data_IF_902395412955
#
_entry.id   IF_902395412955
#
_cell.length_a   1.000
_cell.length_b   1.000
_cell.length_c   1.000
_cell.angle_alpha   90.00
_cell.angle_beta   90.00
_cell.angle_gamma   90.00
#
_symmetry.space_group_name_H-M   'P 1'
#
loop_
_entity.id
_entity.type
_entity.pdbx_description
1 polymer ?
#
# COMPACT_ATOMS: atom_id res chain seq x y z
N UNK A 1 -11.49 -14.23 11.60
CA UNK A 1 -10.36 -13.48 11.51
C UNK A 1 -9.80 -13.56 10.65
N UNK A 2 -8.48 -12.70 10.44
CA UNK A 2 -7.85 -12.97 9.03
C UNK A 2 -6.49 -13.41 9.89
N UNK A 3 -5.95 -14.68 9.59
CA UNK A 3 -5.11 -15.01 10.12
C UNK A 3 -3.62 -14.55 9.82
N UNK A 4 -3.36 -13.52 8.78
CA UNK A 4 -2.33 -12.73 9.24
C UNK A 4 -2.27 -11.65 10.34
N UNK A 5 -3.61 -11.29 10.61
CA UNK A 5 -3.95 -10.10 11.68
C UNK A 5 -3.97 -11.05 13.31
N UNK A 6 -3.23 -12.12 13.46
CA UNK A 6 -3.09 -12.67 14.52
C UNK A 6 -2.01 -11.76 15.40
N UNK A 7 -2.44 -11.09 16.32
CA UNK A 7 -1.39 -10.23 17.44
C UNK A 7 -0.32 -10.65 18.24
N UNK A 8 -0.38 -12.42 18.07
CA UNK A 8 0.28 -13.25 18.75
C UNK A 8 1.90 -13.87 17.42
N UNK A 9 1.57 -13.53 16.58
CA UNK A 9 2.44 -13.95 15.27
C UNK A 9 3.49 -13.09 15.54
N UNK A 10 4.76 -14.05 15.16
CA UNK A 10 6.37 -13.15 15.01
C UNK A 10 6.55 -13.48 13.90
N UNK A 11 7.46 -12.41 13.21
CA UNK A 11 8.34 -13.30 11.85
C UNK A 11 9.91 -13.27 12.78
N UNK A 12 10.18 -14.74 11.77
CA UNK A 12 11.81 -14.63 11.83
C UNK A 12 12.90 -13.76 11.78
N UNK A 13 11.90 -12.79 10.36
CA UNK A 13 12.56 -11.30 10.43
C UNK A 13 12.36 -10.16 11.56
N UNK A 14 13.85 -10.57 12.51
CA UNK A 14 13.45 -8.97 13.21
C UNK A 14 13.07 -7.96 13.05
N UNK A 15 11.88 -7.25 13.59
CA UNK A 15 11.28 -5.60 13.61
C UNK A 15 10.99 -4.95 15.17
N UNK A 16 11.92 -4.05 14.44
CA UNK A 16 12.16 -2.92 15.58
C UNK A 16 10.41 -2.97 16.15
N UNK A 17 10.69 -2.38 17.67
CA UNK A 17 9.33 -2.46 18.14
C UNK A 17 8.28 -0.97 17.54
N UNK A 18 8.72 -0.09 17.42
CA UNK A 18 8.28 0.94 16.44
C UNK A 18 8.31 1.23 15.26
N UNK A 19 8.29 -0.11 14.64
CA UNK A 19 8.16 -0.31 12.89
C UNK A 19 6.50 -0.24 12.92
N UNK A 20 6.34 0.38 11.69
CA UNK A 20 5.01 0.36 11.16
C UNK A 20 4.53 -1.06 10.65
N UNK A 21 6.03 -2.07 9.95
CA UNK A 21 6.15 -3.08 9.50
C UNK A 21 6.23 -4.27 9.88
N UNK A 22 4.99 -4.76 11.17
CA UNK A 22 5.26 -6.00 11.71
C UNK A 22 4.76 -6.76 10.71
N UNK A 23 4.44 -7.90 11.18
CA UNK A 23 4.40 -9.17 10.22
C UNK A 23 2.89 -9.20 10.23
N UNK A 24 1.82 -8.62 11.40
CA UNK A 24 0.55 -8.62 10.85
C UNK A 24 0.29 -7.31 9.56
N UNK A 25 1.00 -6.38 9.39
CA UNK A 25 1.05 -5.23 8.61
C UNK A 25 1.75 -5.42 6.91
N UNK A 26 1.35 -6.52 6.15
CA UNK A 26 1.92 -7.46 4.93
C UNK A 26 1.54 -6.24 3.64
N UNK A 27 1.87 -4.98 3.74
CA UNK A 27 1.13 -4.11 2.39
C UNK A 27 1.69 -4.96 0.81
N UNK A 28 1.42 -4.33 0.17
CA UNK A 28 1.80 -4.46 -1.10
C UNK A 28 2.22 -3.21 -1.61
N UNK A 29 2.97 -3.45 -2.49
CA UNK A 29 3.41 -2.49 -3.33
C UNK A 29 4.46 -3.03 -4.63
N UNK A 30 5.24 -1.65 -5.26
CA UNK A 30 6.02 -1.90 -6.25
C UNK A 30 7.53 -1.03 -5.82
N UNK A 31 8.65 -1.85 -6.11
CA UNK A 31 9.26 -1.45 -6.07
C UNK A 31 11.09 -2.05 -7.29
N UNK A 32 12.03 -1.55 -6.86
CA UNK A 32 13.55 -1.77 -7.57
C UNK A 32 14.56 -1.62 -6.90
N UNK A 33 15.03 -3.01 -7.15
CA UNK A 33 16.82 -2.76 -6.85
C UNK A 33 17.27 -2.60 -8.25
N UNK A 34 18.74 -2.60 -7.67
CA UNK A 34 20.03 -2.01 -8.96
C UNK A 34 20.04 -3.38 -9.91
N UNK A 35 19.63 -4.66 -9.39
CA UNK A 35 19.61 -6.11 -9.81
C UNK A 35 18.34 -6.69 -10.67
N UNK A 36 17.10 -5.86 -10.54
CA UNK A 36 16.06 -6.15 -10.68
C UNK A 36 15.24 -4.59 -11.26
N UNK A 37 14.71 -4.98 -12.36
CA UNK A 37 13.96 -3.64 -12.75
C UNK A 37 12.93 -3.06 -12.29
N UNK A 38 11.86 -4.32 -11.94
CA UNK A 38 10.33 -3.92 -10.93
C UNK A 38 10.38 -5.18 -10.42
N UNK A 39 9.80 -5.39 -9.35
CA UNK A 39 9.24 -6.12 -8.13
C UNK A 39 7.83 -5.98 -7.71
N UNK A 40 6.76 -6.66 -8.09
CA UNK A 40 5.77 -6.45 -6.78
C UNK A 40 5.96 -7.13 -5.89
N UNK A 41 5.84 -6.61 -4.32
CA UNK A 41 6.30 -6.86 -3.18
C UNK A 41 5.20 -7.03 -2.00
N UNK A 42 6.12 -7.27 -0.96
CA UNK A 42 5.87 -6.94 0.10
C UNK A 42 6.23 -5.94 1.30
N UNK A 43 6.53 -6.24 2.86
CA UNK A 43 7.86 -5.69 3.20
C UNK A 43 7.16 -6.04 4.67
N UNK A 44 8.26 -6.43 5.53
CA UNK A 44 8.23 -7.00 7.11
C UNK A 44 9.77 -6.19 7.67
N UNK A 45 9.27 -5.52 8.16
CA UNK A 45 10.38 -5.01 9.04
C UNK A 45 11.57 -3.99 7.79
N UNK A 46 12.69 -4.13 7.85
CA UNK A 46 13.33 -4.01 7.18
C UNK A 46 13.18 -4.10 5.48
N UNK A 47 13.08 -5.26 5.00
CA UNK A 47 12.80 -6.17 4.15
C UNK A 47 11.84 -5.76 3.27
N UNK A 48 12.35 -5.61 1.89
CA UNK A 48 11.41 -5.82 0.83
C UNK A 48 10.91 -7.04 0.74
N UNK A 49 10.14 -7.80 0.18
CA UNK A 49 9.62 -9.29 -0.12
C UNK A 49 9.17 -9.12 -1.87
N UNK A 50 9.93 -9.88 -2.69
CA UNK A 50 9.47 -10.17 -3.82
C UNK A 50 8.71 -11.35 -4.12
N UNK A 51 7.39 -10.74 -4.39
CA UNK A 51 6.36 -11.77 -4.62
C UNK A 51 6.54 -12.80 -5.82
N UNK A 52 7.03 -12.34 -6.99
CA UNK A 52 7.40 -13.16 -7.97
C UNK A 52 8.32 -14.05 -7.96
N UNK A 53 9.49 -13.80 -7.08
CA UNK A 53 10.16 -14.27 -6.80
C UNK A 53 9.45 -15.95 -5.60
N UNK A 54 9.15 -15.76 -4.53
CA UNK A 54 8.18 -16.40 -3.93
C UNK A 54 7.17 -17.05 -4.82
N UNK A 55 6.90 -16.69 -5.69
CA UNK A 55 5.95 -17.43 -7.06
C UNK A 55 6.50 -18.58 -7.49
N UNK A 56 7.74 -17.95 -7.94
CA UNK A 56 8.55 -18.87 -8.60
C UNK A 56 9.15 -20.24 -7.83
N UNK A 57 9.21 -19.61 -6.54
CA UNK A 57 10.29 -20.76 -5.61
C UNK A 57 8.83 -21.88 -5.27
N UNK A 58 7.73 -21.56 -5.92
CA UNK A 58 6.44 -22.50 -5.17
C UNK A 58 5.75 -22.30 -4.12
N UNK A 59 6.27 -21.27 -3.33
CA UNK A 59 5.30 -20.62 -1.91
C UNK A 59 4.10 -20.36 -1.92
N UNK A 60 3.49 -19.94 -2.63
CA UNK A 60 1.99 -19.87 -3.13
C UNK A 60 1.49 -21.04 -3.67
N UNK A 61 1.89 -22.32 -3.23
CA UNK A 61 0.97 -23.35 -3.75
C UNK A 61 -0.31 -23.59 -3.06
N UNK A 62 -1.04 -24.12 -3.85
CA UNK A 62 -2.80 -24.60 -3.28
C UNK A 62 -3.23 -23.31 -3.97
N UNK A 63 -2.77 -21.74 -3.98
CA UNK A 63 -2.90 -20.49 -4.27
C UNK A 63 -3.19 -20.71 -5.77
N UNK A 64 -5.26 -20.40 -6.53
CA UNK A 64 -4.90 -20.44 -7.71
C UNK A 64 -4.47 -18.57 -8.35
N UNK A 65 -3.51 -18.65 -8.76
CA UNK A 65 -3.07 -17.61 -9.21
C UNK A 65 -2.47 -17.68 -10.46
N UNK A 66 -2.25 -17.11 -11.43
CA UNK A 66 -1.75 -16.81 -13.06
C UNK A 66 -0.14 -16.75 -12.80
N UNK A 67 0.66 -17.72 -13.71
CA UNK A 67 2.01 -17.50 -12.86
C UNK A 67 2.38 -16.31 -13.74
N UNK A 68 2.30 -15.03 -14.05
CA UNK A 68 2.48 -14.17 -14.29
C UNK A 68 2.01 -12.92 -13.30
N UNK A 69 0.96 -13.63 -12.95
CA UNK A 69 0.48 -12.15 -11.24
C UNK A 69 1.08 -11.41 -11.14
N UNK A 70 2.55 -11.38 -10.23
CA UNK A 70 3.60 -10.63 -9.79
C UNK A 70 4.80 -10.15 -10.51
N UNK A 71 4.75 -10.60 -12.08
CA UNK A 71 5.56 -10.20 -12.98
C UNK A 71 5.12 -9.37 -13.80
N UNK A 72 4.28 -7.88 -13.52
CA UNK A 72 3.89 -7.04 -13.75
C UNK A 72 4.75 -5.57 -13.39
N UNK A 73 4.26 -4.35 -14.04
CA UNK A 73 4.90 -3.19 -13.51
C UNK A 73 4.14 -2.61 -12.09
N UNK A 74 2.73 -3.02 -12.16
CA UNK A 74 1.87 -2.34 -11.42
C UNK A 74 1.55 -3.32 -10.45
N UNK A 75 0.13 -3.19 -9.71
CA UNK A 75 -0.60 -4.22 -8.61
C UNK A 75 -2.05 -4.15 -9.46
N UNK A 76 -1.96 -3.80 -10.52
CA UNK A 76 -3.66 -3.28 -11.11
C UNK A 76 -4.58 -4.79 -11.29
N UNK A 77 -3.36 -5.79 -11.83
CA UNK A 77 -3.98 -6.96 -12.28
C UNK A 77 -4.48 -7.65 -11.21
N UNK A 78 -3.41 -7.57 -10.21
CA UNK A 78 -3.51 -8.43 -8.64
C UNK A 78 -4.87 -8.44 -8.72
N UNK A 79 -4.53 -6.85 -7.98
CA UNK A 79 -6.24 -5.91 -7.33
C UNK A 79 -7.01 -6.72 -7.72
N UNK A 80 -7.77 -6.82 -8.98
CA UNK A 80 -8.41 -7.43 -10.27
C UNK A 80 -8.75 -8.62 -9.65
N UNK A 81 -8.47 -9.20 -8.57
CA UNK A 81 -8.42 -10.87 -8.52
C UNK A 81 -9.35 -10.81 -6.89
N UNK A 82 -9.08 -9.51 -6.43
CA UNK A 82 -10.43 -9.29 -5.39
C UNK A 82 -9.81 -9.65 -4.17
N UNK A 83 -10.68 -9.16 -3.00
CA UNK A 83 -10.43 -9.65 -1.66
C UNK A 83 -9.99 -10.85 -1.18
N UNK A 84 -11.07 -11.85 -1.83
CA UNK A 84 -10.31 -13.27 -1.04
C UNK A 84 -9.10 -13.70 -1.71
N UNK A 85 -8.55 -13.63 -2.42
CA UNK A 85 -7.08 -14.01 -3.26
C UNK A 85 -6.35 -13.38 -2.58
N UNK A 86 -6.78 -11.88 -2.12
CA UNK A 86 -5.41 -10.57 -1.82
C UNK A 86 -5.34 -11.18 -0.04
N UNK A 87 -6.27 -11.87 0.63
CA UNK A 87 -5.95 -12.40 1.83
C UNK A 87 -5.24 -13.85 2.20
N UNK A 88 -5.98 -14.50 1.17
CA UNK A 88 -5.01 -15.66 0.94
C UNK A 88 -3.00 -15.58 0.72
N UNK A 89 -2.93 -14.47 -0.10
CA UNK A 89 -1.42 -14.24 -0.53
C UNK A 89 -0.83 -13.71 0.71
N UNK A 90 -2.03 -12.93 1.85
CA UNK A 90 -1.38 -12.04 3.12
C UNK A 90 -0.88 -13.03 4.22
N UNK A 91 -2.09 -14.27 3.86
CA UNK A 91 -2.07 -15.14 4.67
C UNK A 91 -1.08 -16.26 5.11
N UNK A 92 -0.43 -16.51 3.71
CA UNK A 92 0.75 -17.05 3.00
C UNK A 92 1.87 -16.78 3.41
N UNK A 93 2.21 -15.49 2.88
CA UNK A 93 3.14 -14.73 3.23
C UNK A 93 3.17 -14.77 4.69
N UNK A 94 2.51 -14.14 6.05
CA UNK A 94 2.42 -14.34 7.03
C UNK A 94 2.90 -15.70 7.60
N UNK A 95 2.65 -16.59 6.93
CA UNK A 95 2.76 -18.25 7.34
C UNK A 95 4.34 -18.69 6.83
N UNK A 96 4.62 -17.83 5.78
CA UNK A 96 6.17 -18.02 5.10
C UNK A 96 7.36 -17.87 6.22
N UNK A 97 6.68 -16.42 7.05
CA UNK A 97 7.60 -15.38 7.72
C UNK A 97 7.46 -15.58 9.00
N UNK A 98 6.47 -16.49 9.25
CA UNK A 98 5.89 -17.03 10.62
C UNK A 98 7.90 -17.40 11.46
N UNK A 99 7.75 -16.92 12.93
CA UNK A 99 9.07 -18.11 13.88
C UNK A 99 9.18 -19.42 13.30
N UNK A 100 7.46 -19.82 13.23
CA UNK A 100 7.75 -21.13 13.45
C UNK A 100 8.28 -21.82 12.24
N UNK A 101 8.58 -21.26 10.68
CA UNK A 101 9.28 -22.06 9.92
C UNK A 101 10.36 -21.00 9.16
N UNK A 102 10.99 -22.03 8.52
CA UNK A 102 11.97 -21.65 8.09
C UNK A 102 12.24 -21.45 6.56
N UNK A 103 12.85 -20.68 6.22
CA UNK A 103 13.13 -20.29 4.75
C UNK A 103 14.68 -20.59 4.16
N UNK A 104 15.12 -21.64 3.64
CA UNK A 104 16.14 -22.08 2.56
C UNK A 104 16.82 -20.28 2.60
N UNK A 105 18.22 -20.73 3.09
CA UNK A 105 19.03 -19.55 2.69
C UNK A 105 19.24 -19.13 1.14
N UNK A 106 19.15 -19.60 0.65
CA UNK A 106 19.35 -19.45 -0.83
C UNK A 106 18.15 -18.77 -1.49
N UNK A 107 17.28 -19.47 -0.96
CA UNK A 107 15.87 -18.24 -1.26
C UNK A 107 15.59 -17.04 -0.63
N UNK A 108 15.96 -16.95 0.86
CA UNK A 108 16.45 -15.64 1.40
C UNK A 108 17.13 -14.46 0.44
N UNK A 109 18.22 -15.02 -0.53
CA UNK A 109 18.77 -14.14 -1.37
C UNK A 109 18.33 -13.97 -2.59
N UNK A 110 17.39 -14.50 -2.86
CA UNK A 110 16.48 -13.81 -4.16
C UNK A 110 15.19 -13.38 -3.71
N UNK A 111 14.72 -13.31 -2.52
CA UNK A 111 13.36 -13.40 -1.90
C UNK A 111 13.44 -11.30 -1.31
N UNK A 112 14.40 -11.51 -0.31
CA UNK A 112 14.69 -10.52 0.47
C UNK A 112 15.51 -9.58 -0.48
N UNK A 113 15.40 -7.88 -0.01
CA UNK A 113 16.42 -6.83 -0.04
C UNK A 113 16.12 -6.14 0.93
N UNK A 114 17.27 -5.40 1.66
CA UNK A 114 17.13 -4.20 2.25
C UNK A 114 16.10 -3.17 2.27
N UNK A 115 15.45 -2.54 2.81
CA UNK A 115 14.68 -1.39 2.18
C UNK A 115 15.44 0.12 1.77
N UNK A 116 16.56 -0.39 2.35
CA UNK A 116 17.64 1.03 2.38
C UNK A 116 18.05 0.53 0.56
N UNK A 117 17.82 -0.07 0.31
CA UNK A 117 18.75 -0.62 -1.02
C UNK A 117 17.54 -1.13 -1.97
N UNK A 118 16.38 -0.07 -2.31
CA UNK A 118 15.34 -0.40 -2.44
C UNK A 118 14.90 1.32 -3.20
N UNK A 119 14.25 1.26 -4.34
CA UNK A 119 13.83 2.50 -5.13
C UNK A 119 11.68 1.77 -5.05
N UNK A 120 10.62 2.96 -4.08
CA UNK A 120 9.51 2.33 -4.24
C UNK A 120 9.00 3.17 -5.54
N UNK A 121 8.41 2.74 -6.08
CA UNK A 121 7.30 2.76 -7.26
C UNK A 121 5.88 2.96 -7.21
N UNK A 122 5.05 3.75 -8.01
CA UNK A 122 3.91 3.76 -7.79
C UNK A 122 3.16 2.61 -8.51
N UNK A 123 2.43 2.37 -7.28
CA UNK A 123 1.93 1.00 -7.09
C UNK A 123 0.88 0.74 -7.98
N UNK A 124 0.07 1.25 -8.42
CA UNK A 124 -0.73 1.32 -9.61
C UNK A 124 -0.93 2.29 -10.72
N UNK A 125 -1.27 2.40 -11.61
CA UNK A 125 -1.71 2.94 -12.87
C UNK A 125 -3.13 3.45 -12.40
N UNK A 126 -3.66 4.53 -11.90
CA UNK A 126 -4.53 5.51 -11.53
C UNK A 126 -5.28 5.95 -12.30
N UNK A 127 -6.96 5.14 -12.59
CA UNK A 127 -7.92 5.63 -13.61
C UNK A 127 -8.65 6.72 -12.94
N UNK A 128 -9.64 6.46 -12.77
CA UNK A 128 -10.72 7.45 -12.28
C UNK A 128 -10.65 7.71 -10.81
N UNK A 129 -11.02 8.37 -10.62
CA UNK A 129 -10.52 9.01 -9.07
C UNK A 129 -11.51 9.56 -8.48
N UNK A 130 -11.93 8.95 -7.41
CA UNK A 130 -12.74 9.76 -6.54
C UNK A 130 -11.91 9.85 -4.91
N UNK A 131 -12.58 11.61 -4.99
CA UNK A 131 -12.09 11.85 -3.63
C UNK A 131 -13.22 12.00 -2.47
N UNK A 132 -12.73 11.98 -1.49
CA UNK A 132 -13.49 12.13 -0.01
C UNK A 132 -13.23 13.26 0.76
N UNK A 133 -13.51 14.03 1.48
CA UNK A 133 -13.28 14.55 2.53
C UNK A 133 -14.39 14.87 3.21
N UNK A 134 -13.79 13.32 4.49
CA UNK A 134 -14.57 13.43 5.32
C UNK A 134 -13.71 13.98 7.36
N UNK A 135 -12.85 14.77 6.96
CA UNK A 135 -12.72 14.97 8.11
C UNK A 135 -13.63 16.64 8.09
N UNK A 136 -13.70 16.23 9.42
CA UNK A 136 -15.04 17.58 9.68
C UNK A 136 -14.31 18.78 9.63
N UNK A 137 -13.04 18.90 10.93
CA UNK A 137 -12.48 19.81 10.75
C UNK A 137 -11.97 20.76 9.72
N UNK A 138 -11.53 20.03 8.17
CA UNK A 138 -11.33 20.12 7.15
C UNK A 138 -12.79 20.69 6.10
N UNK A 139 -13.55 19.97 6.06
CA UNK A 139 -15.07 20.15 5.70
C UNK A 139 -15.22 21.73 6.05
N UNK A 140 -15.09 21.97 7.36
CA UNK A 140 -15.40 23.34 8.17
C UNK A 140 -14.70 24.13 7.50
N UNK A 141 -13.79 24.22 7.44
CA UNK A 141 -12.75 25.47 7.18
C UNK A 141 -12.74 25.52 5.64
N UNK A 142 -12.88 24.86 4.69
CA UNK A 142 -13.32 24.96 3.12
C UNK A 142 -14.74 25.66 3.03
N UNK A 143 -15.97 24.91 4.14
CA UNK A 143 -16.75 25.78 3.81
C UNK A 143 -16.80 27.30 4.10
N UNK A 144 -15.92 27.66 5.03
CA UNK A 144 -15.99 28.86 5.55
C UNK A 144 -15.26 29.84 4.52
N UNK A 145 -14.51 29.77 3.79
CA UNK A 145 -14.30 30.00 2.51
C UNK A 145 -15.30 30.80 1.48
N UNK A 146 -16.80 29.93 1.59
CA UNK A 146 -17.61 29.89 0.35
C UNK A 146 -18.70 30.37 1.21
N UNK A 147 -18.78 30.19 2.26
CA UNK A 147 -20.57 30.52 3.24
C UNK A 147 -20.43 31.06 4.78
N UNK A 148 -21.22 31.48 5.40
CA UNK A 148 -20.68 32.03 6.59
C UNK A 148 -21.20 30.83 7.63
N UNK A 149 -19.76 30.77 8.35
CA UNK A 149 -19.13 30.00 9.81
C UNK A 149 -20.50 29.49 10.19
N UNK A 150 -21.17 29.64 10.70
CA UNK A 150 -22.65 29.03 11.16
C UNK A 150 -23.16 27.89 10.02
N UNK A 151 -23.25 28.15 8.76
CA UNK A 151 -24.00 27.43 7.83
C UNK A 151 -22.63 26.92 7.26
N UNK A 152 -21.56 26.53 7.48
CA UNK A 152 -20.36 25.90 6.82
C UNK A 152 -20.23 24.34 6.00
N UNK A 153 -21.42 23.52 7.10
CA UNK A 153 -20.92 22.43 6.94
C UNK A 153 -22.70 22.35 6.04
N UNK A 154 -22.85 21.98 4.95
CA UNK A 154 -24.33 21.36 4.51
C UNK A 154 -24.91 20.41 5.66
N UNK A 155 -26.46 20.30 5.71
CA UNK A 155 -27.03 19.41 6.51
C UNK A 155 -26.58 18.26 6.61
N UNK A 156 -26.35 17.43 5.09
CA UNK A 156 -25.92 15.93 5.01
C UNK A 156 -24.80 15.63 5.43
N UNK A 157 -23.80 16.82 5.23
CA UNK A 157 -22.30 16.47 5.51
C UNK A 157 -22.02 15.22 6.63
N UNK A 158 -22.95 15.76 7.26
CA UNK A 158 -22.41 14.80 9.16
C UNK A 158 -23.20 13.09 8.74
N UNK A 159 -23.94 12.76 7.54
CA UNK A 159 -24.95 11.92 7.25
C UNK A 159 -23.75 11.45 6.49
N UNK A 160 -23.09 11.64 4.94
CA UNK A 160 -22.85 11.39 3.66
C UNK A 160 -21.62 12.46 3.86
N UNK A 161 -20.34 12.14 3.60
CA UNK A 161 -19.19 13.07 3.40
C UNK A 161 -19.43 13.58 1.87
N UNK A 162 -18.60 14.80 1.28
CA UNK A 162 -18.87 14.96 -0.03
C UNK A 162 -17.83 14.06 -0.98
N UNK A 163 -18.31 13.58 -2.12
CA UNK A 163 -17.41 12.61 -3.18
C UNK A 163 -17.69 13.44 -3.79
N UNK A 164 -16.66 13.51 -4.54
CA UNK A 164 -16.58 14.27 -5.99
C UNK A 164 -15.07 13.46 -7.11
N UNK A 165 -15.12 13.95 -8.18
CA UNK A 165 -13.84 13.50 -8.98
C UNK A 165 -12.73 14.27 -9.27
N UNK A 166 -11.96 13.14 -8.12
CA UNK A 166 -10.65 13.74 -7.68
C UNK A 166 -9.51 14.17 -8.73
N UNK A 167 -8.58 14.90 -8.74
CA UNK A 167 -7.50 15.21 -8.91
C UNK A 167 -6.08 13.89 -8.92
N UNK A 168 -6.06 13.13 -9.94
CA UNK A 168 -5.10 12.09 -10.00
C UNK A 168 -3.92 12.34 -9.77
N UNK A 169 -3.21 12.82 -10.96
CA UNK A 169 -2.26 13.26 -11.34
C UNK A 169 -1.22 14.09 -9.91
N UNK A 170 -1.98 14.33 -8.87
CA UNK A 170 -1.83 14.84 -7.56
C UNK A 170 -1.23 13.42 -6.60
N UNK A 171 -1.45 12.55 -6.79
CA UNK A 171 -0.76 11.35 -6.34
C UNK A 171 0.43 11.02 -6.65
N UNK A 172 1.43 11.20 -6.09
CA UNK A 172 2.47 10.88 -6.32
C UNK A 172 3.48 10.07 -5.32
N UNK A 173 4.35 9.60 -5.12
CA UNK A 173 5.56 8.95 -3.98
C UNK A 173 6.03 10.25 -3.01
N UNK A 174 5.99 9.25 -1.87
CA UNK A 174 6.52 9.61 -0.78
C UNK A 174 7.92 10.37 -0.96
N UNK A 175 8.10 11.54 -0.62
CA UNK A 175 10.12 11.92 -0.47
C UNK A 175 9.78 12.85 -2.23
N UNK A 176 8.78 13.06 -2.77
CA UNK A 176 8.22 13.92 -3.79
C UNK A 176 8.18 15.11 -2.84
N UNK A 177 9.44 16.16 -3.92
CA UNK A 177 8.96 17.58 -3.41
C UNK A 177 7.68 18.73 -3.84
N UNK A 178 7.04 19.19 -3.12
CA UNK A 178 5.49 19.88 -3.18
C UNK A 178 6.02 21.38 -3.00
N UNK A 179 5.47 21.48 -4.29
CA UNK A 179 6.16 23.13 -4.47
C UNK A 179 4.96 23.67 -3.92
N UNK A 180 4.94 24.80 -3.49
CA UNK A 180 3.52 25.80 -3.50
C UNK A 180 3.08 26.57 -3.95
N UNK A 181 2.01 26.05 -5.16
CA UNK A 181 1.65 26.82 -6.43
C UNK A 181 1.14 28.30 -6.10
N UNK A 182 1.91 29.13 -7.36
CA UNK A 182 1.19 30.68 -6.94
C UNK A 182 0.10 30.87 -7.34
N UNK A 183 -0.94 31.80 -6.87
CA UNK A 183 -2.08 32.09 -7.17
C UNK A 183 -2.72 33.55 -6.96
N UNK A 184 -3.43 33.55 -7.71
CA UNK A 184 -4.34 35.51 -8.02
C UNK A 184 -5.32 34.91 -6.90
N UNK A 185 -5.68 36.16 -6.27
CA UNK A 185 -6.80 36.18 -5.37
C UNK A 185 -7.26 37.02 -5.90
N UNK A 186 -8.57 37.53 -5.50
CA UNK A 186 -10.38 38.13 -5.56
C UNK A 186 -9.37 39.63 -4.92
N UNK A 187 -9.12 40.56 -5.27
CA UNK A 187 -8.98 41.98 -4.61
C UNK A 187 -10.09 42.19 -3.71
N UNK A 188 -9.63 43.10 -2.32
CA UNK A 188 -10.56 43.39 -1.20
C UNK A 188 -11.58 44.01 -1.89
#
# INVERSE_FOLDING_TARGET
>A
MIKANDPNRKSWIEVASHSDFPIQNIPFGIFKTSEKTICIGSRIGNYAIDLNALHKLNYFEGITLNPDIFNKETLNDFLKLGKPVWRQVRDRIAEIFDTNNAMDESHKIVVLSKINEVEMLMPVKVGDYTDFYSSRQHAYNVGCMFRDPNNALLPNWLHIPVGYHGRASSIILSGTNIHRPKGQQLPP
#
